data_IF_421653199339
#
_entry.id   IF_421653199339
#
_cell.length_a   1.000
_cell.length_b   1.000
_cell.length_c   1.000
_cell.angle_alpha   90.00
_cell.angle_beta   90.00
_cell.angle_gamma   90.00
#
_symmetry.space_group_name_H-M   'P 1'
#
loop_
_entity.id
_entity.type
_entity.pdbx_description
1 polymer ?
#
# COMPACT_ATOMS: atom_id res chain seq x y z
N UNK A 1 18.40 -11.76 0.27
CA UNK A 1 17.04 -10.68 1.20
C UNK A 1 17.75 -9.60 0.85
N UNK A 2 17.10 -8.17 0.32
CA UNK A 2 17.05 -7.22 -0.25
C UNK A 2 17.83 -6.25 1.63
N UNK A 3 18.28 -5.79 1.23
CA UNK A 3 18.62 -4.31 2.27
C UNK A 3 17.60 -3.52 2.77
N UNK A 4 17.39 -2.92 3.76
CA UNK A 4 16.23 -2.34 4.03
C UNK A 4 16.22 -0.92 3.23
N UNK A 5 17.20 -0.27 3.46
CA UNK A 5 17.10 0.89 2.64
C UNK A 5 16.58 0.85 1.17
N UNK A 6 16.77 -0.74 0.18
CA UNK A 6 16.40 -0.62 -0.72
C UNK A 6 15.09 -1.33 -0.94
N UNK A 7 14.15 -1.99 0.00
CA UNK A 7 12.81 -2.09 0.54
C UNK A 7 12.00 -1.13 0.77
N UNK A 8 12.72 -0.23 1.26
CA UNK A 8 12.39 1.75 1.37
C UNK A 8 12.15 2.25 0.56
N UNK A 9 12.84 2.04 -0.07
CA UNK A 9 13.02 2.63 -1.53
C UNK A 9 12.14 2.17 -2.73
N UNK A 10 11.94 0.27 -3.02
CA UNK A 10 10.69 -0.06 -3.29
C UNK A 10 9.63 0.53 -3.19
N UNK A 11 9.21 0.54 -1.29
CA UNK A 11 8.16 1.12 -1.26
C UNK A 11 7.80 2.33 -1.57
N UNK A 12 8.37 3.30 -1.56
CA UNK A 12 8.85 4.68 -2.26
C UNK A 12 8.12 4.91 -3.71
N UNK A 13 8.56 4.39 -4.40
CA UNK A 13 8.31 3.54 -5.67
C UNK A 13 7.05 3.00 -6.31
N UNK A 14 6.69 1.75 -5.46
CA UNK A 14 5.18 1.43 -5.04
C UNK A 14 4.11 2.26 -4.69
N UNK A 15 4.61 2.97 -4.23
CA UNK A 15 3.29 4.37 -3.76
C UNK A 15 3.16 5.38 -4.90
N UNK A 16 4.39 5.48 -5.18
CA UNK A 16 4.25 6.69 -6.33
C UNK A 16 4.12 6.30 -7.33
N UNK A 17 3.80 4.90 -7.64
CA UNK A 17 3.31 4.28 -9.05
C UNK A 17 1.59 4.89 -8.88
N UNK A 18 1.67 3.84 -7.36
CA UNK A 18 -0.48 3.57 -7.16
C UNK A 18 -1.00 5.20 -7.19
N UNK A 19 0.29 6.19 -6.50
CA UNK A 19 -0.13 7.92 -7.00
C UNK A 19 -0.49 7.83 -8.18
N UNK A 20 0.59 7.89 -9.24
CA UNK A 20 0.55 8.08 -10.62
C UNK A 20 -1.13 7.31 -11.52
N UNK A 21 -1.84 6.25 -10.42
CA UNK A 21 -3.04 6.02 -11.12
C UNK A 21 -4.30 6.77 -10.99
N UNK A 22 -4.32 7.60 -9.68
CA UNK A 22 -5.07 8.61 -9.40
C UNK A 22 -5.40 9.81 -9.14
N UNK A 23 -4.10 10.65 -8.84
CA UNK A 23 -3.94 11.72 -9.23
C UNK A 23 -5.09 12.49 -9.94
N UNK A 24 -5.28 12.43 -11.27
CA UNK A 24 -5.86 12.92 -12.20
C UNK A 24 -7.05 12.68 -12.47
N UNK A 25 -7.98 11.90 -11.38
CA UNK A 25 -9.17 11.12 -11.46
C UNK A 25 -9.82 12.47 -10.76
N UNK A 26 -11.45 12.02 -11.14
CA UNK A 26 -12.22 13.29 -9.98
C UNK A 26 -13.01 12.21 -8.88
N UNK A 27 -13.17 13.25 -7.94
CA UNK A 27 -13.62 12.33 -6.88
C UNK A 27 -15.15 11.36 -7.11
N UNK A 28 -15.38 11.63 -8.19
CA UNK A 28 -16.43 10.77 -8.75
C UNK A 28 -16.31 9.42 -9.27
N UNK A 29 -15.12 9.42 -10.27
CA UNK A 29 -14.68 8.45 -10.35
C UNK A 29 -13.62 7.36 -9.38
N UNK A 30 -12.98 8.44 -8.34
CA UNK A 30 -12.57 7.79 -7.21
C UNK A 30 -13.52 6.75 -6.03
N UNK A 31 -14.71 7.41 -6.30
CA UNK A 31 -15.31 6.77 -5.43
C UNK A 31 -16.68 5.54 -6.59
N UNK A 32 -16.24 5.70 -7.58
CA UNK A 32 -17.35 5.18 -8.71
C UNK A 32 -17.00 3.15 -8.65
N UNK A 33 -17.74 2.50 -8.83
CA UNK A 33 -18.12 0.79 -8.59
C UNK A 33 -19.17 0.49 -9.69
N UNK A 34 -18.56 -0.23 -10.73
CA UNK A 34 -20.07 -0.66 -11.39
C UNK A 34 -21.26 -1.52 -10.67
N UNK A 35 -20.94 -2.35 -9.59
CA UNK A 35 -21.85 -2.79 -8.60
C UNK A 35 -21.57 -2.96 -7.46
N UNK A 36 -22.28 -3.03 -6.39
CA UNK A 36 -22.52 -3.24 -4.71
C UNK A 36 -20.76 -4.05 -4.36
N UNK A 37 -20.59 -5.43 -5.39
CA UNK A 37 -19.45 -6.31 -4.58
C UNK A 37 -18.21 -6.09 -5.16
N UNK A 38 -18.28 -4.54 -5.33
CA UNK A 38 -16.61 -4.40 -6.30
C UNK A 38 -16.44 -3.04 -5.33
N UNK A 39 -14.78 -3.15 -4.94
CA UNK A 39 -14.13 -1.80 -4.24
C UNK A 39 -13.83 -0.66 -5.04
N UNK A 40 -14.02 0.34 -4.93
CA UNK A 40 -13.51 1.46 -5.32
C UNK A 40 -12.08 1.38 -5.74
N UNK A 41 -11.84 2.58 -6.37
CA UNK A 41 -10.45 2.67 -6.56
C UNK A 41 -9.77 3.80 -4.72
N UNK A 42 -10.89 4.38 -4.06
CA UNK A 42 -10.39 5.14 -3.37
C UNK A 42 -10.53 4.16 -1.89
N UNK A 43 -11.39 3.07 -2.11
CA UNK A 43 -11.09 2.46 -1.03
C UNK A 43 -9.48 1.22 -1.42
N UNK A 44 -9.20 0.77 -2.32
CA UNK A 44 -8.03 0.30 -2.32
C UNK A 44 -7.11 1.48 -2.04
N UNK A 45 -6.97 2.90 -2.22
CA UNK A 45 -5.86 3.82 -1.68
C UNK A 45 -5.64 3.83 -0.16
N UNK A 46 -7.11 3.59 0.52
CA UNK A 46 -7.13 3.62 1.91
C UNK A 46 -6.43 2.08 2.51
N UNK A 47 -7.26 1.01 1.79
CA UNK A 47 -6.76 0.01 2.04
C UNK A 47 -5.26 -0.80 2.73
N UNK A 48 -4.52 -0.06 1.09
CA UNK A 48 -3.15 0.00 0.70
C UNK A 48 -2.50 0.06 2.29
N UNK A 49 -2.90 1.86 2.12
CA UNK A 49 -1.84 2.34 3.99
C UNK A 49 -2.45 2.06 5.38
N UNK A 50 -3.83 1.14 5.25
CA UNK A 50 -4.34 0.30 6.56
C UNK A 50 -3.37 -0.84 6.93
N UNK A 51 -3.13 -1.70 5.92
CA UNK A 51 -2.45 -2.75 5.74
C UNK A 51 -1.02 -2.78 5.78
N UNK A 52 -0.36 -1.84 5.32
CA UNK A 52 1.16 -1.45 5.65
C UNK A 52 1.52 -0.80 6.68
N UNK A 53 0.60 -0.25 7.72
CA UNK A 53 0.60 -0.13 8.82
C UNK A 53 0.72 -0.61 9.57
N UNK A 54 -0.73 -1.65 9.10
CA UNK A 54 -1.52 -2.69 10.57
C UNK A 54 0.03 -3.73 10.45
N UNK A 55 0.05 -4.15 9.42
CA UNK A 55 1.65 -4.96 9.73
C UNK A 55 3.02 -4.68 10.25
N UNK A 56 3.52 -3.43 9.55
CA UNK A 56 4.77 -2.88 10.48
C UNK A 56 4.30 -2.74 12.20
N UNK A 57 3.39 -2.20 12.44
CA UNK A 57 2.97 -2.14 14.07
C UNK A 57 3.03 -3.28 14.69
N UNK A 58 1.60 -4.03 14.03
CA UNK A 58 2.12 -5.52 14.76
C UNK A 58 2.95 -6.71 14.82
N UNK A 59 3.80 -6.72 13.99
CA UNK A 59 5.27 -7.15 13.84
C UNK A 59 6.58 -6.85 14.19
N UNK A 60 6.51 -5.06 14.58
CA UNK A 60 8.02 -4.86 14.88
C UNK A 60 7.56 -3.57 16.11
N UNK A 61 6.59 -2.83 16.44
CA UNK A 61 6.22 -2.32 17.74
C UNK A 61 5.15 -1.94 17.54
N UNK A 62 4.35 -2.21 18.66
CA UNK A 62 2.92 -1.79 19.00
C UNK A 62 2.76 -0.04 19.00
N UNK A 63 1.95 0.35 17.73
CA UNK A 63 1.94 2.08 17.70
C UNK A 63 0.45 1.98 17.23
N UNK A 64 -0.50 3.36 18.10
CA UNK A 64 -1.65 3.84 16.95
C UNK A 64 -1.66 3.76 15.94
N UNK A 65 -2.97 3.64 15.33
CA UNK A 65 -3.40 3.95 14.00
C UNK A 65 -3.20 5.21 13.78
N UNK A 66 -3.15 6.07 12.62
CA UNK A 66 -2.63 7.03 12.27
C UNK A 66 -4.35 7.83 11.79
N UNK A 67 -4.92 6.74 11.79
CA UNK A 67 -6.46 7.43 11.70
C UNK A 67 -7.28 6.16 12.23
N UNK A 68 -7.59 5.76 13.62
CA UNK A 68 -8.16 4.89 13.40
C UNK A 68 -9.77 4.54 13.39
N UNK A 69 -10.45 5.78 12.84
CA UNK A 69 -12.01 5.55 12.42
C UNK A 69 -11.54 4.92 10.95
N UNK A 70 -10.43 4.92 10.32
CA UNK A 70 -10.68 4.39 8.96
C UNK A 70 -10.14 2.93 9.17
N UNK A 71 -9.43 2.49 10.34
CA UNK A 71 -9.55 1.03 9.94
C UNK A 71 -10.50 0.12 9.82
N UNK A 72 -11.53 0.33 10.39
CA UNK A 72 -12.80 -0.53 10.27
C UNK A 72 -13.45 -0.51 8.69
N UNK A 73 -12.78 0.73 7.94
CA UNK A 73 -13.64 1.03 6.95
C UNK A 73 -12.43 0.37 5.88
N UNK A 74 -11.24 0.41 5.82
CA UNK A 74 -9.94 0.00 4.72
C UNK A 74 -9.82 -1.34 5.34
N UNK A 75 -10.39 -2.16 6.34
CA UNK A 75 -10.17 -3.57 6.39
C UNK A 75 -10.95 -4.75 5.69
N UNK A 76 -9.77 -5.85 5.19
CA UNK A 76 -10.59 -6.31 3.65
C UNK A 76 -11.89 -7.37 4.54
N UNK A 77 -11.85 -7.55 6.02
CA UNK A 77 -12.42 -8.85 6.59
C UNK A 77 -13.68 -7.74 5.91
N UNK A 78 -14.33 -6.63 5.92
CA UNK A 78 -15.52 -6.27 5.53
C UNK A 78 -16.33 -6.66 4.31
N UNK A 79 -17.19 -6.72 3.75
CA UNK A 79 -17.84 -7.17 2.57
C UNK A 79 -17.98 -6.42 1.48
N UNK A 80 -17.16 -6.57 0.37
CA UNK A 80 -17.56 -5.48 -0.41
C UNK A 80 -18.61 -4.25 -0.68
N UNK A 81 -19.82 -5.11 -0.39
CA UNK A 81 -21.44 -4.51 -0.29
C UNK A 81 -21.03 -3.22 0.78
N UNK A 82 -19.99 -3.14 1.57
CA UNK A 82 -19.97 -2.13 2.69
C UNK A 82 -19.05 -1.00 2.14
N UNK A 83 -17.67 -1.04 1.30
CA UNK A 83 -16.87 -0.39 0.66
C UNK A 83 -17.48 0.95 -0.06
N UNK A 84 -18.56 1.00 -0.15
CA UNK A 84 -18.78 2.55 -1.08
C UNK A 84 -19.15 3.56 -0.19
N UNK A 85 -18.77 3.84 1.42
CA UNK A 85 -18.91 4.85 1.88
C UNK A 85 -17.52 4.94 2.28
N UNK A 86 -17.05 6.26 1.40
CA UNK A 86 -15.50 6.41 1.48
C UNK A 86 -15.16 7.70 2.09
N UNK A 87 -14.28 8.36 2.81
CA UNK A 87 -13.67 9.38 3.40
C UNK A 87 -13.35 10.10 2.19
N UNK A 88 -13.68 11.39 2.57
CA UNK A 88 -12.97 12.31 1.29
C UNK A 88 -11.53 12.30 0.65
N UNK A 89 -11.12 12.54 -0.40
CA UNK A 89 -9.73 12.54 -1.04
C UNK A 89 -8.97 13.15 -0.32
N UNK A 90 -9.48 14.05 0.20
CA UNK A 90 -8.35 14.90 1.18
C UNK A 90 -8.01 13.62 2.51
N UNK A 91 -8.04 13.71 3.15
CA UNK A 91 -8.47 12.57 4.39
C UNK A 91 -7.54 11.26 3.78
N UNK A 92 -8.46 10.33 2.52
CA UNK A 92 -7.17 9.46 2.10
C UNK A 92 -6.18 9.46 1.86
N UNK A 93 -5.77 10.43 1.29
CA UNK A 93 -4.27 10.96 0.71
C UNK A 93 -4.06 11.54 2.07
N UNK A 94 -4.58 12.23 2.90
CA UNK A 94 -3.57 12.44 4.34
C UNK A 94 -3.05 11.08 5.26
N UNK A 95 -4.16 10.09 4.92
CA UNK A 95 -4.17 8.72 6.11
C UNK A 95 -3.26 8.02 5.56
N UNK A 96 -3.34 8.34 3.90
CA UNK A 96 -2.04 7.49 3.29
C UNK A 96 -0.30 8.28 3.81
N UNK A 97 -0.44 8.73 3.41
CA UNK A 97 0.92 10.07 3.69
C UNK A 97 1.34 9.76 5.01
N UNK A 98 0.53 9.76 6.04
CA UNK A 98 0.28 9.20 7.89
C UNK A 98 1.25 7.74 7.58
N UNK A 99 0.65 7.10 7.29
CA UNK A 99 0.44 5.90 7.06
C UNK A 99 2.35 5.43 6.88
N UNK A 100 2.62 6.11 5.49
CA UNK A 100 4.01 5.89 5.07
C UNK A 100 4.91 6.51 5.78
N UNK A 101 4.67 7.74 6.40
CA UNK A 101 5.66 8.40 7.43
C UNK A 101 5.63 7.01 8.60
N UNK A 102 4.71 6.60 9.25
CA UNK A 102 4.92 5.31 10.44
C UNK A 102 6.04 4.57 9.82
N UNK A 103 5.77 4.29 8.55
CA UNK A 103 6.25 2.76 7.97
C UNK A 103 7.62 3.21 7.94
N UNK A 104 8.00 3.92 7.63
CA UNK A 104 9.13 4.41 7.56
C UNK A 104 10.24 5.18 8.57
N UNK A 105 9.54 5.64 9.52
CA UNK A 105 9.94 5.78 10.68
C UNK A 105 10.40 4.36 11.38
N UNK A 106 9.55 3.90 11.31
CA UNK A 106 9.83 2.33 11.79
C UNK A 106 10.55 1.17 11.61
N UNK A 107 10.42 0.88 10.49
CA UNK A 107 11.80 0.31 9.46
C UNK A 107 13.25 1.03 9.63
N UNK A 108 12.70 2.31 9.40
CA UNK A 108 14.45 3.27 9.87
C UNK A 108 14.83 2.89 11.00
N UNK A 109 14.00 3.04 12.26
CA UNK A 109 14.75 2.75 13.80
C UNK A 109 15.11 1.54 13.89
N UNK A 110 15.05 0.28 12.75
CA UNK A 110 14.91 -1.39 12.89
C UNK A 110 16.51 -1.13 12.29
N UNK A 111 16.49 -0.52 10.89
CA UNK A 111 17.61 -0.26 10.24
C UNK A 111 19.07 -0.01 10.79
N UNK A 112 18.56 1.14 11.66
CA UNK A 112 19.73 2.10 12.58
C UNK A 112 20.17 1.47 13.76
N UNK A 113 19.34 0.39 14.10
CA UNK A 113 20.01 -0.34 15.58
C UNK A 113 18.95 0.39 16.97
N UNK A 114 17.92 1.06 16.66
CA UNK A 114 17.64 1.97 17.39
C UNK A 114 16.25 1.61 18.60
N UNK A 115 16.56 0.15 18.59
CA UNK A 115 15.19 -0.92 19.02
C UNK A 115 15.63 -1.95 19.74
N UNK A 116 14.41 -2.80 20.77
CA UNK A 116 15.70 -3.82 21.14
C UNK A 116 15.19 -4.75 20.19
N UNK A 117 16.57 -5.59 20.03
CA UNK A 117 16.70 -6.96 19.92
C UNK A 117 17.11 -6.72 18.24
N UNK A 118 17.91 -5.72 17.63
CA UNK A 118 17.87 -5.25 16.29
C UNK A 118 18.30 -6.11 15.61
N UNK A 119 19.08 -7.20 15.47
CA UNK A 119 19.04 -8.34 14.94
C UNK A 119 17.51 -9.12 13.70
N UNK A 120 17.13 -9.55 15.08
CA UNK A 120 16.20 -10.11 15.19
C UNK A 120 15.12 -9.30 14.08
N UNK A 121 14.69 -7.85 14.72
CA UNK A 121 13.83 -7.46 14.00
C UNK A 121 14.27 -6.96 12.76
N UNK A 122 15.49 -6.51 12.21
CA UNK A 122 16.49 -6.32 11.26
C UNK A 122 15.63 -7.73 10.05
N UNK A 123 15.47 -8.96 10.25
CA UNK A 123 15.14 -10.20 9.49
C UNK A 123 13.54 -10.39 9.37
N UNK A 124 12.44 -10.05 10.46
CA UNK A 124 11.74 -9.07 10.43
C UNK A 124 11.23 -8.47 9.54
N UNK A 125 11.90 -6.89 9.65
CA UNK A 125 11.35 -6.39 8.62
C UNK A 125 11.50 -6.30 7.34
N UNK A 126 12.61 -6.95 6.88
CA UNK A 126 12.95 -7.50 5.40
C UNK A 126 11.60 -8.22 4.66
N UNK A 127 11.25 -9.43 5.50
CA UNK A 127 10.09 -9.94 5.57
C UNK A 127 8.93 -9.12 5.21
N UNK A 128 8.00 -8.71 6.19
CA UNK A 128 7.27 -7.57 6.07
C UNK A 128 7.06 -6.40 4.93
N UNK A 129 8.28 -5.60 4.43
CA UNK A 129 8.66 -4.76 3.73
C UNK A 129 8.44 -5.45 2.20
N UNK A 130 8.87 -6.34 2.06
CA UNK A 130 8.31 -7.09 1.06
C UNK A 130 6.88 -7.51 1.18
N UNK A 131 6.42 -8.21 1.53
CA UNK A 131 4.92 -8.41 1.90
C UNK A 131 3.89 -6.59 1.83
N UNK A 132 4.31 -5.85 2.15
CA UNK A 132 3.81 -4.54 2.11
C UNK A 132 3.87 -3.63 0.57
N UNK A 133 5.30 -4.16 0.19
CA UNK A 133 5.45 -3.77 -1.41
C UNK A 133 4.71 -4.59 -2.30
N UNK A 134 5.01 -6.07 -2.22
CA UNK A 134 3.75 -6.53 -2.54
C UNK A 134 2.59 -6.69 -3.08
N UNK A 135 1.87 -6.25 -2.12
CA UNK A 135 0.61 -5.92 -1.18
C UNK A 135 0.33 -4.52 -2.21
N UNK A 136 1.06 -3.37 -2.34
CA UNK A 136 1.08 -2.45 -3.20
C UNK A 136 0.80 -2.47 -4.19
N UNK A 137 1.66 -3.25 -4.76
CA UNK A 137 1.76 -3.63 -6.07
C UNK A 137 0.65 -4.55 -6.65
N UNK A 138 0.21 -5.34 -6.02
CA UNK A 138 -1.13 -6.31 -6.17
C UNK A 138 -2.44 -5.01 -6.48
N UNK A 139 -2.71 -4.35 -5.21
CA UNK A 139 -4.15 -3.28 -5.77
C UNK A 139 -3.57 -2.16 -6.41
N UNK A 140 -2.51 -2.01 -7.17
CA UNK A 140 -2.30 -0.84 -8.21
C UNK A 140 -2.43 -1.74 -9.20
N UNK A 141 -2.55 -3.18 -9.52
CA UNK A 141 -2.76 -3.86 -10.56
C UNK A 141 -4.64 -3.74 -10.72
N UNK A 142 -5.30 -3.86 -9.32
CA UNK A 142 -6.62 -3.99 -9.74
C UNK A 142 -7.04 -2.11 -9.81
N UNK A 143 -6.65 -1.23 -9.23
CA UNK A 143 -6.35 0.49 -9.73
C UNK A 143 -6.52 0.55 -11.52
N UNK A 144 -5.78 -0.32 -11.54
CA UNK A 144 -4.82 -0.29 -13.21
C UNK A 144 -6.21 -0.52 -14.12
N UNK A 145 -6.83 -1.91 -13.53
CA UNK A 145 -7.66 -2.76 -14.47
C UNK A 145 -8.91 -1.28 -14.51
N UNK A 146 -9.50 -0.84 -13.36
CA UNK A 146 -10.19 -0.16 -13.19
C UNK A 146 -9.96 1.06 -13.72
N UNK A 147 -9.08 2.22 -13.77
CA UNK A 147 -8.76 3.18 -14.57
C UNK A 147 -9.03 3.00 -16.04
N UNK A 148 -8.31 1.77 -16.64
CA UNK A 148 -8.30 1.59 -18.05
C UNK A 148 -9.47 0.95 -18.63
N UNK A 149 -9.86 0.05 -18.31
CA UNK A 149 -11.10 -1.04 -18.55
C UNK A 149 -12.56 -0.24 -18.82
N UNK A 150 -12.61 0.56 -17.35
CA UNK A 150 -13.86 1.00 -16.64
C UNK A 150 -14.16 2.41 -16.62
N UNK A 151 -12.51 3.04 -16.74
CA UNK A 151 -13.12 4.30 -16.80
C UNK A 151 -12.19 5.14 -18.12
N UNK A 152 -11.50 4.02 -18.69
CA UNK A 152 -11.03 4.49 -20.31
C UNK A 152 -9.60 5.88 -19.93
N UNK A 153 -8.74 5.74 -18.76
CA UNK A 153 -8.00 6.78 -18.49
C UNK A 153 -6.76 5.56 -18.96
N UNK A 154 -5.39 6.66 -19.37
CA UNK A 154 -4.20 5.55 -19.95
C UNK A 154 -4.08 5.41 -18.44
N UNK A 155 -3.06 4.30 -18.42
CA UNK A 155 -1.81 3.50 -17.73
C UNK A 155 -0.54 4.33 -17.44
N UNK A 156 -0.14 4.91 -16.55
CA UNK A 156 1.44 5.08 -16.61
C UNK A 156 2.50 3.76 -16.60
N UNK A 157 3.50 4.12 -17.20
CA UNK A 157 4.34 2.93 -17.17
C UNK A 157 4.69 2.50 -16.08
N UNK A 158 4.94 0.82 -16.19
CA UNK A 158 5.08 0.46 -15.49
C UNK A 158 6.45 0.61 -14.72
N UNK A 159 6.34 0.70 -13.38
CA UNK A 159 7.83 0.85 -12.34
C UNK A 159 8.83 -0.28 -12.45
N UNK A 160 10.22 -0.11 -13.08
CA UNK A 160 11.17 -1.27 -13.24
C UNK A 160 12.32 -0.68 -12.05
N UNK A 161 12.58 -1.43 -11.52
CA UNK A 161 13.86 -1.93 -10.58
C UNK A 161 14.58 -3.48 -10.60
N UNK A 162 15.63 -3.57 -10.28
CA UNK A 162 16.51 -4.69 -10.11
C UNK A 162 16.21 -5.51 -8.64
N UNK A 163 14.99 -5.17 -8.38
CA UNK A 163 13.88 -5.85 -7.15
C UNK A 163 13.02 -6.28 -7.72
N UNK A 164 12.36 -6.08 -8.58
CA UNK A 164 11.30 -6.63 -9.77
C UNK A 164 11.43 -7.50 -10.45
N UNK A 165 10.34 -8.49 -10.61
CA UNK A 165 10.04 -9.30 -11.72
C UNK A 165 8.67 -9.22 -11.98
N UNK A 166 7.92 -10.14 -12.72
CA UNK A 166 6.44 -10.10 -13.20
C UNK A 166 6.13 -11.40 -13.06
N UNK A 167 5.24 -11.67 -12.27
CA UNK A 167 4.73 -12.87 -11.88
C UNK A 167 3.58 -13.19 -12.15
N UNK A 168 2.48 -14.01 -13.11
CA UNK A 168 1.21 -14.38 -13.19
C UNK A 168 0.90 -12.39 -13.42
N UNK A 169 1.17 -11.78 -14.07
CA UNK A 169 0.75 -10.39 -14.38
C UNK A 169 0.81 -9.30 -13.30
N UNK A 170 1.41 -9.77 -12.02
CA UNK A 170 1.81 -8.77 -11.31
C UNK A 170 2.98 -8.39 -10.93
N UNK A 171 3.57 -7.33 -10.53
CA UNK A 171 4.99 -6.67 -10.15
C UNK A 171 5.36 -7.66 -8.59
N UNK A 172 5.72 -7.99 -8.45
CA UNK A 172 6.54 -9.27 -7.44
C UNK A 172 7.94 -8.18 -6.97
N UNK A 173 8.34 -7.92 -5.45
CA UNK A 173 9.78 -7.84 -5.04
C UNK A 173 10.30 -9.40 -5.00
N UNK A 174 11.47 -9.22 -5.93
CA UNK A 174 11.91 -10.60 -5.72
C UNK A 174 12.68 -10.50 -3.89
N UNK A 175 12.73 -11.48 -3.38
CA UNK A 175 14.03 -11.85 -2.54
C UNK A 175 14.99 -11.98 -2.16
N UNK A 176 15.33 -13.61 -3.40
CA UNK A 176 16.32 -14.14 -3.59
C UNK A 176 16.33 -15.30 -2.74
N UNK A 177 14.92 -16.03 -2.49
CA UNK A 177 14.60 -17.01 -1.76
C UNK A 177 14.15 -18.26 -2.33
#
# INVERSE_FOLDING_TARGET
MPAIDLLLREYDRARAYTDELWRDLTPEEVTWRPHENFSPIGWHLGHQAHVAHFMVRNLTAAEPSPDPELDPIMDSANPEAGRGALPDLRRLATFRENAARTVHKRIGDIRDGDVGAPAQLAMVAKVVMAAVVNHEYQHSKWISEVRARDLGHALPDLPTSDLLLELDGYLVCDLGI
#
